data_IF_538366796523
#
_entry.id   IF_538366796523
#
_cell.length_a   1.000
_cell.length_b   1.000
_cell.length_c   1.000
_cell.angle_alpha   90.00
_cell.angle_beta   90.00
_cell.angle_gamma   90.00
#
_symmetry.space_group_name_H-M   'P 1'
#
loop_
_entity.id
_entity.type
_entity.pdbx_description
1 polymer ?
#
# COMPACT_ATOMS: atom_id res chain seq x y z
N UNK A 1 15.85 -20.81 6.60
CA UNK A 1 15.63 -20.25 5.28
C UNK A 1 16.44 -18.31 4.95
N UNK A 2 15.82 -17.67 5.69
CA UNK A 2 16.08 -16.33 5.97
C UNK A 2 17.79 -16.42 6.46
N UNK A 3 18.09 -16.65 7.39
CA UNK A 3 19.49 -16.67 8.11
C UNK A 3 20.27 -17.08 7.04
N UNK A 4 19.91 -18.16 5.87
CA UNK A 4 21.08 -18.70 5.01
C UNK A 4 21.18 -17.85 4.30
N UNK A 5 19.98 -17.39 3.62
CA UNK A 5 20.34 -15.89 2.81
C UNK A 5 21.15 -14.91 2.86
N UNK A 6 20.71 -14.41 4.22
CA UNK A 6 21.43 -13.52 4.89
C UNK A 6 23.39 -13.27 5.15
N UNK A 7 23.55 -14.93 5.09
CA UNK A 7 24.85 -15.23 5.52
C UNK A 7 25.43 -15.43 4.46
N UNK A 8 24.99 -15.92 3.31
CA UNK A 8 25.37 -16.46 2.17
C UNK A 8 26.26 -15.18 1.43
N UNK A 9 27.75 -15.35 1.40
CA UNK A 9 28.26 -14.42 0.58
C UNK A 9 28.67 -14.27 -1.10
N UNK A 10 27.70 -15.16 -1.39
CA UNK A 10 27.35 -15.33 -3.15
C UNK A 10 26.21 -14.50 -3.19
N UNK A 11 25.33 -13.90 -2.33
CA UNK A 11 24.07 -13.25 -2.59
C UNK A 11 24.45 -11.29 -2.15
N UNK A 12 24.70 -10.63 -3.11
CA UNK A 12 24.69 -8.78 -3.05
C UNK A 12 23.02 -8.98 -2.77
N UNK A 13 22.93 -8.38 -2.00
CA UNK A 13 22.03 -7.33 -1.45
C UNK A 13 21.84 -6.35 -1.85
N UNK A 14 20.84 -5.27 -1.82
CA UNK A 14 21.25 -3.77 -2.45
C UNK A 14 21.91 -2.70 -0.88
N UNK A 15 22.37 -1.63 -1.32
CA UNK A 15 22.67 -1.08 -0.28
C UNK A 15 21.48 0.32 0.35
N UNK A 16 21.38 0.44 1.53
CA UNK A 16 20.36 1.41 1.73
C UNK A 16 21.12 1.87 3.05
N UNK A 17 21.11 3.72 2.78
CA UNK A 17 22.04 3.97 4.25
C UNK A 17 22.88 3.38 5.16
N UNK A 18 24.06 3.20 4.10
CA UNK A 18 24.88 2.41 4.74
C UNK A 18 25.07 0.50 5.22
N UNK A 19 23.82 -0.20 4.88
CA UNK A 19 23.36 -0.95 5.28
C UNK A 19 22.80 -2.26 3.82
N UNK A 20 23.79 -3.58 4.24
CA UNK A 20 22.92 -4.26 2.92
C UNK A 20 21.71 -4.69 3.05
N UNK A 21 20.90 -4.51 2.42
CA UNK A 21 19.12 -5.32 2.45
C UNK A 21 19.00 -6.43 1.49
N UNK A 22 18.94 -7.88 1.84
CA UNK A 22 19.25 -8.69 1.04
C UNK A 22 17.36 -9.39 1.06
N UNK A 23 17.15 -9.46 2.22
CA UNK A 23 15.45 -10.00 2.53
C UNK A 23 14.93 -8.87 3.60
N UNK A 24 13.85 -9.33 3.13
CA UNK A 24 12.33 -8.54 4.29
C UNK A 24 11.34 -9.63 3.82
N UNK A 25 10.90 -10.10 5.36
CA UNK A 25 9.97 -10.91 5.12
C UNK A 25 9.14 -11.04 6.20
N UNK A 26 7.74 -10.67 6.39
CA UNK A 26 6.57 -10.84 6.63
C UNK A 26 5.52 -11.76 7.26
N UNK A 27 5.50 -12.78 8.28
CA UNK A 27 4.17 -13.47 7.80
C UNK A 27 4.81 -14.85 6.34
N UNK A 28 4.31 -15.53 5.86
CA UNK A 28 4.62 -15.53 4.37
C UNK A 28 5.08 -14.83 3.54
N UNK A 29 4.73 -13.48 3.50
CA UNK A 29 5.49 -13.10 2.52
C UNK A 29 6.83 -12.46 2.44
N UNK A 30 7.89 -12.93 1.70
CA UNK A 30 9.07 -12.93 1.33
C UNK A 30 9.79 -11.99 0.34
N UNK A 31 10.40 -10.81 0.87
CA UNK A 31 10.72 -10.09 -0.57
C UNK A 31 12.46 -10.37 -0.48
N UNK A 32 12.73 -10.24 -1.67
CA UNK A 32 14.05 -10.61 -1.57
C UNK A 32 14.57 -9.05 -2.87
N UNK A 33 15.87 -9.33 -2.08
CA UNK A 33 16.60 -7.75 -3.03
C UNK A 33 17.64 -7.66 -3.36
N UNK A 34 17.91 -8.20 -4.61
CA UNK A 34 19.34 -8.55 -5.11
C UNK A 34 20.13 -7.49 -6.26
N UNK A 35 21.11 -7.66 -6.37
CA UNK A 35 22.13 -6.42 -6.43
C UNK A 35 22.55 -6.66 -8.32
N UNK A 36 22.16 -8.42 -8.32
CA UNK A 36 22.31 -8.66 -9.63
C UNK A 36 21.98 -9.87 -9.78
N UNK A 37 21.73 -10.60 -11.38
CA UNK A 37 20.81 -12.01 -11.48
C UNK A 37 21.39 -13.33 -10.67
N UNK A 38 22.55 -13.13 -10.67
CA UNK A 38 23.27 -14.15 -9.65
C UNK A 38 23.06 -14.77 -8.57
N UNK A 39 23.01 -13.45 -8.16
CA UNK A 39 22.31 -13.37 -6.54
C UNK A 39 21.07 -13.87 -6.64
N UNK A 40 19.73 -13.26 -7.22
CA UNK A 40 18.57 -14.00 -7.18
C UNK A 40 19.03 -15.45 -7.78
N UNK A 41 19.45 -16.16 -8.69
CA UNK A 41 19.69 -17.36 -8.83
C UNK A 41 19.88 -18.16 -7.46
N UNK A 42 20.80 -17.71 -7.31
CA UNK A 42 21.21 -18.34 -5.62
C UNK A 42 20.30 -18.13 -4.63
N UNK A 43 19.70 -16.94 -4.70
CA UNK A 43 18.72 -17.00 -3.18
C UNK A 43 17.56 -17.95 -3.80
N UNK A 44 17.09 -18.10 -4.54
CA UNK A 44 15.86 -18.79 -4.90
C UNK A 44 16.48 -20.53 -5.26
N UNK A 45 17.68 -20.96 -5.19
CA UNK A 45 18.10 -21.96 -5.18
C UNK A 45 17.86 -22.43 -3.79
N UNK A 46 18.42 -21.56 -2.73
CA UNK A 46 17.65 -21.77 -0.99
C UNK A 46 16.83 -21.93 -0.63
N UNK A 47 15.76 -20.83 -1.26
CA UNK A 47 14.44 -20.99 -1.18
C UNK A 47 13.77 -22.61 -1.51
N UNK A 48 14.01 -22.66 -2.70
CA UNK A 48 13.76 -24.38 -3.41
C UNK A 48 14.24 -25.34 -2.21
N UNK A 49 15.69 -25.64 -1.73
CA UNK A 49 16.47 -26.26 -0.97
C UNK A 49 15.31 -26.41 0.01
N UNK A 50 15.17 -24.80 1.06
CA UNK A 50 14.44 -25.07 2.27
C UNK A 50 12.88 -25.90 2.35
N UNK A 51 12.27 -25.54 0.82
CA UNK A 51 11.31 -25.72 0.43
C UNK A 51 10.75 -27.28 0.28
N UNK A 52 11.64 -27.91 -0.18
CA UNK A 52 11.89 -29.41 -0.30
C UNK A 52 11.69 -30.23 1.44
N UNK A 53 12.74 -29.49 2.02
CA UNK A 53 13.26 -29.62 3.38
C UNK A 53 12.00 -29.25 4.34
N UNK A 54 11.04 -28.57 4.36
CA UNK A 54 9.87 -28.11 4.76
C UNK A 54 8.02 -28.22 4.29
N UNK A 55 8.51 -29.38 3.25
CA UNK A 55 7.15 -29.65 2.40
C UNK A 55 6.64 -28.62 1.79
N UNK A 56 7.43 -27.74 1.42
CA UNK A 56 6.58 -26.16 1.17
C UNK A 56 7.32 -26.36 -0.41
N UNK A 57 6.45 -25.21 -1.01
CA UNK A 57 6.63 -24.80 -2.61
C UNK A 57 6.50 -23.14 -2.72
N UNK A 58 7.45 -23.47 -3.54
CA UNK A 58 7.64 -21.92 -4.01
C UNK A 58 6.42 -21.48 -5.19
N UNK A 59 5.45 -20.56 -4.77
CA UNK A 59 4.60 -20.28 -5.28
C UNK A 59 4.86 -19.12 -6.89
N UNK A 60 5.17 -19.42 -7.72
CA UNK A 60 5.89 -18.95 -9.16
C UNK A 60 4.46 -18.38 -9.64
N UNK A 61 3.45 -18.94 -9.53
CA UNK A 61 2.45 -17.52 -10.43
C UNK A 61 2.32 -16.81 -9.40
N UNK A 62 2.20 -16.33 -7.91
CA UNK A 62 2.45 -15.19 -7.48
C UNK A 62 3.80 -14.47 -7.53
N UNK A 63 4.83 -15.55 -7.40
CA UNK A 63 6.26 -14.72 -7.29
C UNK A 63 6.48 -14.21 -8.25
N UNK A 64 6.83 -12.86 -8.19
CA UNK A 64 6.72 -11.30 -9.03
C UNK A 64 8.11 -10.96 -8.80
N UNK A 65 8.46 -10.14 -9.61
CA UNK A 65 10.09 -9.67 -10.05
C UNK A 65 10.00 -8.20 -10.35
N UNK A 66 10.43 -7.67 -10.11
CA UNK A 66 10.78 -5.87 -10.66
C UNK A 66 12.41 -5.87 -10.65
N UNK A 67 12.55 -4.83 -11.93
CA UNK A 67 14.03 -4.23 -12.19
C UNK A 67 14.03 -2.78 -11.59
N UNK A 68 14.97 -2.55 -10.99
CA UNK A 68 14.79 -1.27 -9.89
C UNK A 68 15.79 -0.55 -10.39
N UNK A 69 16.53 1.22 -10.14
CA UNK A 69 17.80 1.52 -10.07
C UNK A 69 18.42 1.50 -11.72
N UNK A 70 19.38 1.11 -11.73
CA UNK A 70 20.39 0.83 -13.25
C UNK A 70 19.96 -0.07 -14.08
N UNK A 71 18.64 -1.34 -13.42
CA UNK A 71 18.22 -2.28 -14.27
C UNK A 71 16.55 -1.86 -14.65
N UNK A 72 16.14 -0.74 -14.46
CA UNK A 72 15.07 -0.29 -14.78
C UNK A 72 14.70 -0.94 -15.98
N UNK A 73 15.21 -0.26 -17.49
CA UNK A 73 15.13 -0.37 -18.57
C UNK A 73 15.61 -1.63 -19.06
N UNK A 74 16.06 -2.91 -18.25
CA UNK A 74 16.34 -4.30 -18.84
C UNK A 74 14.97 -4.78 -19.25
N UNK A 75 14.89 -5.49 -20.71
CA UNK A 75 13.74 -6.15 -20.94
C UNK A 75 13.81 -8.10 -20.78
N UNK A 76 14.87 -8.11 -20.39
CA UNK A 76 15.42 -9.78 -20.00
C UNK A 76 14.18 -10.24 -18.93
N UNK A 77 13.79 -10.96 -19.21
CA UNK A 77 12.85 -12.11 -18.18
C UNK A 77 13.24 -12.99 -17.55
N UNK A 78 14.45 -12.94 -17.35
CA UNK A 78 15.43 -14.23 -16.84
C UNK A 78 14.04 -14.97 -15.83
N UNK A 79 15.37 -16.31 -15.55
CA UNK A 79 14.75 -17.26 -14.46
C UNK A 79 12.93 -17.92 -14.37
N UNK A 80 12.15 -17.58 -15.57
CA UNK A 80 11.40 -17.77 -16.44
C UNK A 80 9.97 -17.20 -15.04
N UNK A 81 10.88 -15.98 -13.92
CA UNK A 81 9.34 -15.13 -13.14
C UNK A 81 9.07 -14.40 -13.87
N UNK A 82 7.66 -13.77 -13.65
CA UNK A 82 6.92 -13.12 -13.91
C UNK A 82 7.66 -11.45 -13.74
N UNK A 83 8.54 -11.03 -14.31
CA UNK A 83 8.70 -9.85 -14.71
C UNK A 83 7.55 -8.32 -14.64
N UNK A 84 8.12 -7.68 -14.04
CA UNK A 84 6.71 -6.64 -13.90
C UNK A 84 7.45 -5.07 -14.51
N UNK A 85 6.39 -4.26 -15.25
CA UNK A 85 6.78 -3.11 -15.75
C UNK A 85 6.21 -2.23 -14.67
N UNK A 86 5.08 -2.55 -14.05
CA UNK A 86 4.10 -1.57 -13.42
C UNK A 86 4.51 -2.05 -11.77
N UNK A 87 4.05 -1.21 -11.26
CA UNK A 87 4.41 -1.34 -9.24
C UNK A 87 3.77 -2.22 -9.13
N UNK A 88 4.72 -2.87 -8.40
CA UNK A 88 4.87 -4.19 -7.46
C UNK A 88 3.92 -3.72 -5.84
N UNK A 89 3.10 -4.69 -5.49
CA UNK A 89 2.71 -4.11 -4.03
C UNK A 89 3.22 -4.82 -3.52
N UNK A 90 3.97 -4.35 -2.41
CA UNK A 90 4.62 -5.07 -1.06
C UNK A 90 3.92 -4.54 0.16
N UNK A 91 3.39 -5.54 0.63
CA UNK A 91 3.04 -5.13 2.08
C UNK A 91 1.93 -4.35 2.33
N UNK A 92 1.10 -3.88 1.18
CA UNK A 92 0.11 -2.93 1.07
C UNK A 92 0.35 -1.73 -0.03
N UNK A 93 1.87 -1.39 0.00
CA UNK A 93 2.41 -0.33 -0.46
C UNK A 93 2.64 -0.21 -2.23
N UNK A 94 2.45 0.29 -3.04
CA UNK A 94 2.93 -0.34 -4.55
C UNK A 94 4.38 0.53 -4.50
N UNK A 95 5.20 -0.31 -5.09
CA UNK A 95 6.57 0.04 -5.16
C UNK A 95 6.79 0.57 -6.59
N UNK A 96 7.33 1.37 -7.64
CA UNK A 96 7.70 1.46 -9.08
C UNK A 96 9.34 2.36 -8.72
N UNK A 97 9.62 2.31 -10.35
CA UNK A 97 10.81 3.37 -10.12
C UNK A 97 10.35 4.57 -10.62
N UNK A 98 9.17 4.86 -10.82
CA UNK A 98 8.40 6.21 -10.96
C UNK A 98 7.84 6.67 -9.72
N UNK A 99 8.54 7.74 -8.49
CA UNK A 99 8.27 8.51 -7.26
C UNK A 99 6.98 9.32 -7.60
N UNK A 100 6.23 9.53 -8.73
CA UNK A 100 5.13 10.45 -8.67
C UNK A 100 4.17 9.31 -9.20
N UNK A 101 4.63 8.10 -10.03
CA UNK A 101 3.63 6.86 -10.49
C UNK A 101 2.87 6.73 -8.86
N UNK A 102 4.54 6.06 -7.99
CA UNK A 102 4.11 5.70 -6.62
C UNK A 102 3.16 6.20 -6.01
N UNK A 103 3.41 7.46 -5.81
CA UNK A 103 2.57 8.59 -5.34
C UNK A 103 0.86 8.18 -5.29
N UNK A 104 0.89 8.40 -7.00
CA UNK A 104 -0.59 8.53 -6.99
C UNK A 104 -1.38 7.24 -7.25
N UNK A 105 -0.37 5.43 -7.37
CA UNK A 105 -1.14 4.89 -7.08
C UNK A 105 -1.07 4.22 -5.58
N UNK A 106 -0.70 4.73 -4.58
CA UNK A 106 -0.54 4.68 -3.07
C UNK A 106 -1.91 5.46 -2.65
N UNK A 107 -1.95 6.64 -3.07
CA UNK A 107 -2.72 7.94 -2.79
C UNK A 107 -4.52 7.73 -3.18
N UNK A 108 -4.48 7.52 -4.87
CA UNK A 108 -6.04 7.89 -4.89
C UNK A 108 -6.43 6.85 -4.99
N UNK A 109 -6.35 5.93 -4.76
CA UNK A 109 -7.89 4.89 -4.19
C UNK A 109 -8.27 5.24 -2.79
N UNK A 110 -7.05 5.09 -2.17
CA UNK A 110 -7.02 5.73 -0.98
C UNK A 110 -7.87 7.23 -0.15
N UNK A 111 -7.63 7.76 -1.44
CA UNK A 111 -8.35 9.06 -1.10
C UNK A 111 -9.90 9.13 -1.76
N UNK A 112 -10.07 8.21 -2.76
CA UNK A 112 -11.28 7.86 -3.29
C UNK A 112 -11.99 6.82 -2.09
N UNK A 113 -11.34 5.81 -1.78
CA UNK A 113 -12.00 5.69 0.11
C UNK A 113 -12.56 6.57 1.00
N UNK A 114 -11.62 7.19 0.98
CA UNK A 114 -11.70 7.80 2.34
C UNK A 114 -13.08 8.77 1.80
N UNK A 115 -12.99 9.28 0.59
CA UNK A 115 -13.78 10.35 0.20
C UNK A 115 -15.31 9.65 0.16
N UNK A 116 -15.60 8.36 0.03
CA UNK A 116 -16.73 7.18 -0.66
C UNK A 116 -17.16 7.33 0.92
N UNK A 117 -16.22 6.49 2.25
CA UNK A 117 -16.42 6.96 3.55
C UNK A 117 -16.93 7.74 4.35
N UNK A 118 -16.61 8.98 3.81
CA UNK A 118 -17.21 10.18 4.70
C UNK A 118 -18.41 11.04 3.96
N UNK A 119 -18.55 10.67 2.51
CA UNK A 119 -19.99 11.04 2.24
C UNK A 119 -21.24 9.88 2.83
N UNK A 120 -20.80 8.54 2.94
CA UNK A 120 -21.77 7.70 3.89
C UNK A 120 -22.47 8.08 5.05
N UNK A 121 -21.14 8.36 5.58
CA UNK A 121 -21.16 9.11 7.28
C UNK A 121 -22.10 10.39 7.06
N UNK A 122 -21.90 10.98 5.62
CA UNK A 122 -22.86 12.80 6.01
C UNK A 122 -24.00 12.24 5.50
N UNK A 123 -24.73 11.78 5.19
CA UNK A 123 -26.34 11.21 5.44
C UNK A 123 -26.82 11.19 6.78
N UNK A 124 -25.75 10.99 7.19
CA UNK A 124 -26.29 10.76 9.08
C UNK A 124 -26.12 12.01 9.96
N UNK A 125 -27.34 12.26 11.07
CA UNK A 125 -27.06 13.30 11.62
C UNK A 125 -26.31 13.12 12.75
N UNK A 126 -24.93 13.13 12.48
CA UNK A 126 -23.54 13.00 13.43
C UNK A 126 -23.35 14.83 14.11
N UNK A 127 -23.69 14.81 15.63
CA UNK A 127 -23.04 15.58 16.31
C UNK A 127 -21.35 16.24 16.09
N UNK A 128 -20.99 17.39 15.75
CA UNK A 128 -19.75 17.62 15.87
C UNK A 128 -18.66 16.55 16.17
N UNK A 129 -19.07 16.20 17.55
CA UNK A 129 -18.46 15.40 18.59
C UNK A 129 -17.82 13.78 17.78
N UNK A 130 -19.41 13.26 16.71
CA UNK A 130 -19.16 12.14 16.31
C UNK A 130 -18.55 12.16 14.73
N UNK A 131 -18.99 13.29 14.48
CA UNK A 131 -17.55 13.38 12.80
C UNK A 131 -16.28 13.32 13.31
N UNK A 132 -15.81 14.25 14.36
CA UNK A 132 -14.61 13.79 14.87
C UNK A 132 -14.38 12.67 15.19
N UNK A 133 -14.76 12.00 16.00
CA UNK A 133 -14.51 9.69 15.78
C UNK A 133 -14.64 9.69 14.59
N UNK A 134 -15.62 9.93 13.49
CA UNK A 134 -15.46 9.13 12.17
C UNK A 134 -14.06 9.45 11.56
N UNK A 135 -13.81 10.98 11.41
CA UNK A 135 -12.61 11.41 11.10
C UNK A 135 -11.28 10.38 11.70
N UNK A 136 -11.00 10.29 12.90
CA UNK A 136 -9.99 9.61 13.28
C UNK A 136 -10.40 8.31 13.03
N UNK A 137 -11.25 7.58 13.49
CA UNK A 137 -11.47 5.57 13.66
C UNK A 137 -11.04 5.36 12.22
N UNK A 138 -12.30 6.07 11.29
CA UNK A 138 -12.45 5.56 9.86
C UNK A 138 -11.19 6.37 8.72
N UNK A 139 -11.40 7.67 8.64
CA UNK A 139 -11.09 8.61 7.58
C UNK A 139 -9.24 8.31 7.93
N UNK A 140 -8.88 8.65 8.88
CA UNK A 140 -7.22 8.95 9.32
C UNK A 140 -6.72 7.69 9.09
N UNK A 141 -6.99 6.62 9.62
CA UNK A 141 -6.78 4.79 9.60
C UNK A 141 -6.48 4.48 8.43
N UNK A 142 -7.01 4.80 7.61
CA UNK A 142 -6.60 4.48 6.15
C UNK A 142 -5.46 5.01 5.64
N UNK A 143 -5.16 6.07 6.02
CA UNK A 143 -3.86 7.17 5.29
C UNK A 143 -2.54 7.15 6.57
N UNK A 144 -2.89 6.76 7.50
CA UNK A 144 -1.73 6.90 8.21
C UNK A 144 -0.65 5.74 7.98
N UNK A 145 -0.94 4.57 7.48
CA UNK A 145 0.23 3.74 6.95
C UNK A 145 0.81 3.93 5.83
N UNK A 146 -0.17 4.50 5.03
CA UNK A 146 0.93 4.78 4.30
C UNK A 146 1.33 6.79 3.76
N UNK A 147 1.20 7.21 4.49
CA UNK A 147 1.97 8.69 5.02
C UNK A 147 3.24 8.09 5.93
N UNK A 148 2.98 7.13 6.78
CA UNK A 148 4.43 6.80 7.56
C UNK A 148 5.28 5.88 6.60
N UNK A 149 5.30 5.40 5.46
CA UNK A 149 6.19 4.80 4.78
C UNK A 149 6.22 5.01 3.73
N UNK A 150 5.25 6.31 2.97
CA UNK A 150 6.31 6.82 2.01
C UNK A 150 6.45 8.48 2.45
N UNK A 151 7.81 9.20 1.45
CA UNK A 151 7.59 10.55 1.52
C UNK A 151 6.10 11.07 1.31
N UNK A 152 6.26 12.39 2.73
CA UNK A 152 5.40 13.21 2.49
C UNK A 152 4.61 13.56 0.89
N UNK A 153 3.45 13.53 0.66
CA UNK A 153 3.25 14.16 -0.54
C UNK A 153 2.62 15.61 -0.05
N UNK A 154 3.33 16.50 -0.41
CA UNK A 154 3.06 17.84 -0.32
C UNK A 154 1.81 17.99 -0.84
N UNK A 155 1.82 17.78 -1.89
CA UNK A 155 0.46 17.74 -3.15
C UNK A 155 -0.69 17.45 -2.46
N UNK A 156 -0.56 16.50 -1.76
CA UNK A 156 -1.88 15.35 -1.50
C UNK A 156 -2.21 15.90 0.24
N UNK A 157 -1.64 15.86 1.21
CA UNK A 157 -1.46 16.46 2.49
C UNK A 157 -3.06 17.47 2.62
N UNK A 158 -2.94 18.82 1.94
CA UNK A 158 -4.02 20.25 1.23
C UNK A 158 -5.09 19.22 1.28
N UNK A 159 -5.18 18.72 0.24
CA UNK A 159 -6.09 17.78 -0.43
C UNK A 159 -7.01 16.37 1.00
N UNK A 160 -6.62 16.32 1.33
CA UNK A 160 -6.78 15.48 2.63
C UNK A 160 -7.68 16.49 3.67
N UNK A 161 -6.82 17.63 4.11
CA UNK A 161 -6.98 18.55 5.33
C UNK A 161 -8.39 19.46 4.77
N UNK A 162 -8.32 19.80 3.21
CA UNK A 162 -9.58 20.11 2.78
C UNK A 162 -11.17 19.52 2.95
N UNK A 163 -10.54 17.51 2.76
CA UNK A 163 -11.70 16.71 2.71
C UNK A 163 -12.37 16.62 4.12
N UNK A 164 -11.56 16.50 5.22
CA UNK A 164 -11.73 16.49 6.73
C UNK A 164 -12.54 17.78 6.94
N UNK A 165 -11.61 18.62 6.80
CA UNK A 165 -12.39 20.34 7.02
C UNK A 165 -13.71 20.18 7.08
N UNK A 166 -13.98 20.25 5.30
CA UNK A 166 -15.45 20.34 4.87
C UNK A 166 -16.67 19.39 5.97
N UNK A 167 -16.15 17.91 5.97
CA UNK A 167 -16.94 17.00 6.83
C UNK A 167 -17.31 17.21 7.56
N UNK A 168 -16.22 18.02 9.06
CA UNK A 168 -15.85 18.41 10.35
C UNK A 168 -17.02 19.53 10.41
N UNK A 169 -17.36 20.50 9.63
CA UNK A 169 -17.76 21.74 9.53
C UNK A 169 -18.96 21.95 8.63
N UNK A 170 -19.21 20.84 8.21
CA UNK A 170 -20.57 20.92 7.30
C UNK A 170 -22.13 20.90 8.44
N UNK A 171 -23.08 21.97 7.87
CA UNK A 171 -24.36 22.16 9.00
C UNK A 171 -25.22 20.81 8.79
N UNK A 172 -25.70 20.35 9.56
CA UNK A 172 -26.82 19.75 9.10
C UNK A 172 -28.00 19.91 8.44
N UNK A 173 -27.98 20.05 7.16
CA UNK A 173 -29.54 19.80 6.33
C UNK A 173 -30.49 19.73 7.40
N UNK A 174 -31.23 20.39 8.33
CA UNK A 174 -32.20 20.44 9.10
C UNK A 174 -33.44 19.85 7.56
N UNK A 175 -33.75 18.64 8.80
CA UNK A 175 -35.15 17.78 7.60
C UNK A 175 -36.55 18.95 8.03
N UNK A 176 -36.27 19.62 7.57
CA UNK A 176 -37.58 20.08 7.87
C UNK A 176 -38.65 19.83 6.43
N UNK A 177 -39.06 18.66 6.54
CA UNK A 177 -40.10 17.80 6.12
C UNK A 177 -40.35 16.83 6.84
N UNK A 178 -41.45 17.03 7.86
CA UNK A 178 -42.38 16.02 8.42
C UNK A 178 -43.18 16.89 9.41
N UNK A 179 -44.04 18.16 9.30
CA UNK A 179 -45.11 18.39 9.37
C UNK A 179 -45.86 19.29 8.74
N UNK A 180 -46.44 18.66 7.73
CA UNK A 180 -47.53 19.11 7.35
C UNK A 180 -48.54 18.61 7.94
N UNK A 181 -49.93 19.40 8.85
CA UNK A 181 -50.65 18.73 9.36
C UNK A 181 -51.83 18.16 8.36
N UNK A 182 -52.39 16.95 8.49
CA UNK A 182 -53.45 16.78 7.77
C UNK A 182 -54.58 17.63 7.95
N UNK A 183 -54.72 17.86 7.10
CA UNK A 183 -55.76 19.05 7.17
C UNK A 183 -57.50 17.95 7.11
N UNK A 184 -57.92 17.49 8.14
CA UNK A 184 -59.65 17.36 8.00
C UNK A 184 -60.05 17.90 7.27
N UNK A 185 -60.81 17.11 5.93
CA UNK A 185 -61.59 17.48 5.53
C UNK A 185 -63.20 16.79 6.50
N UNK A 186 -63.57 18.09 6.47
CA UNK A 186 -65.30 17.27 6.90
C UNK A 186 -66.13 17.44 5.50
#
# INVERSE_FOLDING_TARGET
>A
MANKIRQDRQIKGIEILGNELRLSQYADDTNLFCADLASVEKALEIVDNFGLLAGLKLNQKRTKAIWLGKWEKSKSNPLQLKWLRNPVKILGIHVSYDEKGNNQHNFDHKLQKLQTNLDLWRARNLTLFGRVLIIKSLALSQLVYATSNLNDPQEIMPIIKTKLFKFSMEKQKRQNKKNRPLSRSR
#
